data_IF_286968373789
#
_entry.id   IF_286968373789
#
_cell.length_a   1.000
_cell.length_b   1.000
_cell.length_c   1.000
_cell.angle_alpha   90.00
_cell.angle_beta   90.00
_cell.angle_gamma   90.00
#
_symmetry.space_group_name_H-M   'P 1'
#
loop_
_entity.id
_entity.type
_entity.pdbx_description
1 polymer ?
#
# COMPACT_ATOMS: atom_id res chain seq x y z
N UNK A 1 -22.93 -18.04 -6.13
CA UNK A 1 -22.28 -17.19 -6.69
C UNK A 1 -20.67 -17.13 -6.64
N UNK A 2 -19.93 -17.39 -6.71
CA UNK A 2 -18.46 -17.53 -6.43
C UNK A 2 -17.58 -15.70 -5.94
N UNK A 3 -17.46 -15.68 -5.27
CA UNK A 3 -16.74 -14.50 -4.96
C UNK A 3 -16.08 -13.74 -6.42
N UNK A 4 -15.25 -14.91 -7.09
CA UNK A 4 -15.05 -14.67 -8.24
C UNK A 4 -15.73 -13.96 -9.13
N UNK A 5 -17.15 -14.63 -9.65
CA UNK A 5 -17.73 -14.10 -10.36
C UNK A 5 -18.21 -12.66 -10.68
N UNK A 6 -17.67 -12.08 -8.65
CA UNK A 6 -18.40 -10.76 -8.69
C UNK A 6 -17.40 -9.81 -8.84
N UNK A 7 -16.28 -10.42 -9.24
CA UNK A 7 -14.61 -9.49 -9.15
C UNK A 7 -14.02 -9.35 -10.90
N UNK A 8 -15.19 -10.14 -11.30
CA UNK A 8 -14.74 -10.46 -13.26
C UNK A 8 -12.94 -10.88 -13.45
N UNK A 9 -11.91 -12.01 -11.97
CA UNK A 9 -11.08 -12.55 -12.44
C UNK A 9 -11.44 -13.42 -12.80
N UNK A 10 -10.33 -13.70 -14.13
CA UNK A 10 -10.51 -14.45 -15.16
C UNK A 10 -9.55 -16.03 -14.07
N UNK A 11 -10.09 -17.20 -14.60
CA UNK A 11 -9.99 -18.15 -14.45
C UNK A 11 -8.29 -18.47 -14.38
N UNK A 12 -7.69 -19.09 -13.77
CA UNK A 12 -6.12 -19.43 -13.65
C UNK A 12 -5.67 -20.63 -14.69
N UNK A 13 -6.65 -21.03 -15.87
CA UNK A 13 -6.91 -22.02 -16.82
C UNK A 13 -5.86 -21.00 -18.49
N UNK A 14 -6.49 -19.45 -17.97
CA UNK A 14 -6.24 -18.61 -19.27
C UNK A 14 -4.96 -17.94 -19.69
N UNK A 15 -3.75 -18.12 -18.85
CA UNK A 15 -2.48 -17.77 -19.02
C UNK A 15 -2.18 -17.59 -21.03
N UNK A 16 -1.64 -16.08 -20.98
CA UNK A 16 -1.56 -15.66 -22.13
C UNK A 16 0.01 -16.70 -22.59
N UNK A 17 0.20 -17.52 -23.42
CA UNK A 17 0.83 -18.36 -24.21
C UNK A 17 1.77 -17.53 -25.49
N UNK A 18 0.80 -16.33 -25.73
CA UNK A 18 1.77 -15.07 -26.71
C UNK A 18 2.70 -14.24 -26.20
N UNK A 19 3.10 -13.35 -27.09
CA UNK A 19 3.51 -12.09 -26.23
C UNK A 19 2.83 -11.04 -26.02
N UNK A 20 2.32 -11.35 -24.67
CA UNK A 20 1.63 -10.23 -23.69
C UNK A 20 1.70 -9.00 -24.05
N UNK A 21 1.32 -8.23 -23.36
CA UNK A 21 1.48 -6.48 -23.55
C UNK A 21 2.16 -6.24 -21.92
N UNK A 22 3.28 -5.46 -21.91
CA UNK A 22 3.97 -5.08 -20.65
C UNK A 22 3.92 -4.09 -20.36
N UNK A 23 3.34 -3.45 -19.63
CA UNK A 23 2.92 -1.89 -19.06
C UNK A 23 4.43 -1.68 -18.04
N UNK A 24 5.08 -0.45 -18.18
CA UNK A 24 5.55 -0.24 -17.28
C UNK A 24 5.46 1.19 -16.37
N UNK A 25 5.06 1.08 -15.44
CA UNK A 25 4.40 2.28 -14.31
C UNK A 25 5.77 3.23 -13.89
N UNK A 26 6.00 4.53 -14.48
CA UNK A 26 6.90 5.61 -13.47
C UNK A 26 6.14 6.44 -12.71
N UNK A 27 5.90 6.26 -11.62
CA UNK A 27 5.66 7.61 -10.82
C UNK A 27 6.93 8.77 -10.93
N UNK A 28 6.28 10.10 -10.87
CA UNK A 28 7.42 11.03 -10.97
C UNK A 28 7.22 12.43 -10.61
N UNK A 29 7.93 12.55 -9.60
CA UNK A 29 7.78 14.31 -9.31
C UNK A 29 9.28 15.08 -8.75
N UNK A 30 9.11 16.34 -10.08
CA UNK A 30 10.32 16.81 -9.88
C UNK A 30 11.79 15.93 -10.32
N UNK A 31 11.15 15.24 -11.44
CA UNK A 31 12.12 14.33 -11.87
C UNK A 31 13.08 14.97 -13.80
N UNK A 32 12.87 15.88 -13.52
CA UNK A 32 13.61 16.31 -15.13
C UNK A 32 14.76 16.04 -15.12
N UNK A 33 15.99 15.82 -14.28
CA UNK A 33 16.99 15.49 -14.99
C UNK A 33 17.27 14.26 -14.94
N UNK A 34 16.51 13.35 -14.50
CA UNK A 34 16.49 11.86 -14.58
C UNK A 34 15.56 10.90 -15.90
N UNK A 35 14.50 11.74 -16.12
CA UNK A 35 13.13 11.43 -17.07
C UNK A 35 13.45 11.13 -18.25
N UNK A 36 14.68 11.77 -19.56
CA UNK A 36 15.27 11.42 -20.75
C UNK A 36 15.54 10.01 -20.51
N UNK A 37 16.81 10.03 -19.56
CA UNK A 37 17.44 8.66 -19.62
C UNK A 37 16.85 7.59 -19.14
N UNK A 38 15.90 7.30 -18.27
CA UNK A 38 14.84 6.22 -17.75
C UNK A 38 14.06 6.42 -18.57
N UNK A 39 13.80 7.25 -19.92
CA UNK A 39 12.79 6.84 -20.84
C UNK A 39 13.49 5.81 -22.27
N UNK A 40 14.75 6.51 -22.10
CA UNK A 40 15.79 5.91 -22.91
C UNK A 40 15.94 4.45 -22.63
N UNK A 41 16.37 4.03 -21.25
CA UNK A 41 16.97 3.29 -21.18
C UNK A 41 15.32 1.66 -20.95
N UNK A 42 14.36 2.48 -20.31
CA UNK A 42 13.46 1.33 -20.33
C UNK A 42 12.76 1.12 -21.95
N UNK A 43 12.78 2.13 -22.56
CA UNK A 43 12.19 1.77 -23.64
C UNK A 43 13.68 0.52 -24.62
N UNK A 44 14.16 0.74 -24.49
CA UNK A 44 16.06 -0.03 -24.61
C UNK A 44 15.74 -1.49 -24.73
N UNK A 45 15.67 -1.37 -23.21
CA UNK A 45 15.19 -3.18 -22.19
C UNK A 45 13.87 -3.67 -23.11
N UNK A 46 12.65 -2.50 -22.97
CA UNK A 46 11.78 -3.18 -23.43
C UNK A 46 11.49 -3.68 -25.02
N UNK A 47 12.41 -2.94 -25.88
CA UNK A 47 12.21 -3.62 -27.06
C UNK A 47 13.04 -4.78 -27.20
N UNK A 48 13.97 -5.02 -26.45
CA UNK A 48 14.76 -6.44 -26.63
C UNK A 48 13.80 -8.25 -25.50
N UNK A 49 13.02 -7.56 -25.11
CA UNK A 49 12.07 -8.57 -23.88
C UNK A 49 11.29 -9.24 -25.29
N UNK A 50 10.96 -8.89 -26.80
CA UNK A 50 9.98 -9.17 -27.57
C UNK A 50 8.28 -9.52 -27.17
N UNK A 51 8.42 -8.21 -26.50
CA UNK A 51 6.55 -8.31 -26.11
C UNK A 51 6.29 -6.91 -26.20
N UNK A 52 5.03 -6.34 -26.94
CA UNK A 52 4.56 -5.46 -27.16
C UNK A 52 4.23 -4.77 -25.39
N UNK A 53 4.83 -3.45 -25.82
CA UNK A 53 4.99 -2.31 -24.59
C UNK A 53 4.25 -1.14 -24.42
N UNK A 54 3.60 -1.06 -23.47
CA UNK A 54 3.70 0.70 -22.93
C UNK A 54 4.00 1.25 -21.57
N UNK A 55 4.77 2.54 -21.72
CA UNK A 55 5.21 3.45 -20.38
C UNK A 55 3.83 4.23 -19.58
N UNK A 56 3.82 4.16 -18.66
CA UNK A 56 2.98 4.72 -17.88
C UNK A 56 3.28 5.43 -17.31
N UNK A 57 3.88 6.73 -17.47
CA UNK A 57 4.05 8.01 -16.63
C UNK A 57 2.95 8.17 -15.80
N UNK A 58 3.61 8.63 -14.34
CA UNK A 58 2.37 9.25 -13.50
C UNK A 58 3.27 10.40 -12.82
N UNK A 59 2.71 11.72 -12.88
CA UNK A 59 2.83 13.15 -12.91
C UNK A 59 2.35 13.39 -11.44
N UNK A 60 2.80 13.01 -10.32
CA UNK A 60 2.66 13.42 -9.05
C UNK A 60 2.49 15.39 -8.02
N UNK A 61 2.04 15.55 -9.17
CA UNK A 61 1.95 17.14 -9.36
C UNK A 61 3.45 17.89 -9.08
N UNK A 62 4.05 17.87 -10.14
CA UNK A 62 5.59 18.14 -10.13
C UNK A 62 5.29 19.69 -10.44
N UNK A 63 6.77 20.48 -9.81
CA UNK A 63 6.81 22.09 -9.76
C UNK A 63 7.82 22.52 -10.81
N UNK A 64 9.11 21.63 -11.19
CA UNK A 64 9.70 21.54 -12.18
C UNK A 64 9.19 21.65 -13.53
N UNK A 65 10.33 21.28 -14.72
CA UNK A 65 10.03 21.09 -16.22
C UNK A 65 9.50 19.82 -16.39
N UNK A 66 9.49 18.67 -15.42
CA UNK A 66 8.94 17.26 -15.74
C UNK A 66 8.02 16.96 -16.09
N UNK A 67 6.86 18.33 -15.96
CA UNK A 67 5.50 17.95 -16.69
C UNK A 67 5.44 18.50 -18.49
N UNK A 68 6.30 19.37 -18.60
CA UNK A 68 6.57 20.03 -20.16
C UNK A 68 7.37 18.45 -20.63
N UNK A 69 8.39 18.02 -19.92
CA UNK A 69 9.02 17.05 -20.65
C UNK A 69 8.27 15.55 -21.21
N UNK A 70 7.32 15.26 -19.95
CA UNK A 70 6.36 14.47 -20.18
C UNK A 70 5.27 14.38 -21.44
N UNK A 71 5.27 15.69 -22.16
CA UNK A 71 4.15 15.74 -23.07
C UNK A 71 5.23 15.54 -24.23
N UNK A 72 6.28 15.99 -24.26
CA UNK A 72 7.23 16.25 -25.19
C UNK A 72 7.64 14.46 -25.52
N UNK A 73 7.71 13.66 -24.55
CA UNK A 73 7.91 12.39 -24.91
C UNK A 73 6.60 11.49 -25.70
N UNK A 74 5.68 11.89 -24.71
CA UNK A 74 3.96 11.71 -25.21
C UNK A 74 3.75 11.62 -27.07
N UNK A 75 4.20 13.07 -27.10
CA UNK A 75 3.89 13.16 -28.57
C UNK A 75 5.29 12.97 -29.39
N UNK A 76 6.40 12.54 -28.96
CA UNK A 76 7.49 12.11 -29.74
C UNK A 76 7.02 10.63 -30.10
N UNK A 77 6.62 10.05 -29.18
CA UNK A 77 5.94 8.08 -28.65
C UNK A 77 4.45 8.01 -28.62
N UNK A 78 3.43 8.52 -29.21
CA UNK A 78 2.36 8.11 -29.05
C UNK A 78 1.63 7.30 -29.13
N UNK A 79 2.77 5.89 -29.52
CA UNK A 79 2.55 4.87 -29.65
C UNK A 79 2.09 3.43 -28.14
N UNK A 80 3.60 4.05 -27.72
CA UNK A 80 3.78 3.26 -26.31
C UNK A 80 3.76 4.29 -25.27
N UNK A 81 4.20 5.91 -25.50
CA UNK A 81 3.73 6.31 -23.92
C UNK A 81 2.91 6.68 -23.25
N UNK A 82 2.20 6.53 -22.09
CA UNK A 82 0.96 7.39 -21.83
C UNK A 82 1.63 8.33 -20.42
N UNK A 83 0.71 9.13 -20.36
CA UNK A 83 0.91 9.63 -19.34
C UNK A 83 -0.44 10.56 -18.49
N UNK A 84 -0.47 10.18 -17.08
CA UNK A 84 -1.65 10.62 -16.08
C UNK A 84 -0.80 11.70 -14.82
N UNK A 85 -1.27 12.54 -15.40
CA UNK A 85 -1.32 14.15 -14.79
C UNK A 85 -2.25 14.36 -13.37
N UNK A 86 -1.93 13.75 -11.96
CA UNK A 86 -2.57 14.05 -10.84
C UNK A 86 -2.64 15.82 -10.13
N UNK A 87 -3.92 15.83 -9.92
CA UNK A 87 -4.24 17.37 -9.60
C UNK A 87 -3.75 17.82 -8.70
N UNK A 88 -2.27 17.45 -8.07
CA UNK A 88 -1.06 17.85 -6.88
C UNK A 88 -0.50 16.67 -6.29
N UNK A 89 0.31 16.81 -6.10
CA UNK A 89 0.94 15.97 -5.01
C UNK A 89 -0.11 15.09 -3.91
N UNK A 90 -0.39 14.25 -4.49
CA UNK A 90 -0.73 13.07 -3.44
C UNK A 90 0.18 11.86 -2.62
N UNK A 91 1.26 11.67 -3.38
CA UNK A 91 2.65 10.96 -2.42
C UNK A 91 2.70 9.32 -3.40
N UNK A 92 3.82 9.12 -3.59
CA UNK A 92 4.15 7.73 -4.57
C UNK A 92 3.37 6.78 -4.40
N UNK A 93 2.72 6.28 -3.11
CA UNK A 93 2.00 5.50 -3.13
C UNK A 93 0.62 4.81 -4.00
N UNK A 94 0.33 6.72 -3.91
CA UNK A 94 -0.83 7.23 -4.85
C UNK A 94 -0.98 7.05 -5.99
N UNK A 95 0.82 7.60 -6.76
CA UNK A 95 1.25 7.46 -7.74
C UNK A 95 1.04 6.33 -8.63
N UNK A 96 1.59 5.46 -8.09
CA UNK A 96 1.33 4.09 -7.89
C UNK A 96 0.15 3.21 -8.52
N UNK A 97 -0.86 3.83 -7.66
CA UNK A 97 -2.18 3.13 -7.60
C UNK A 97 -2.24 3.60 -9.06
N UNK A 98 -2.28 4.83 -9.38
CA UNK A 98 -2.88 5.91 -10.32
C UNK A 98 -2.74 5.35 -11.72
N UNK A 99 -1.35 4.62 -11.66
CA UNK A 99 -0.45 4.22 -12.65
C UNK A 99 -0.93 2.39 -12.60
N UNK A 100 -1.06 1.86 -11.76
CA UNK A 100 -1.51 0.36 -11.84
C UNK A 100 -2.82 0.47 -12.51
N UNK A 101 -4.16 1.82 -11.82
CA UNK A 101 -5.54 1.58 -12.62
C UNK A 101 -5.01 1.75 -14.40
N UNK A 102 -4.26 2.57 -14.22
CA UNK A 102 -4.34 3.19 -16.03
C UNK A 102 -3.59 2.00 -16.97
N UNK A 103 -2.61 1.58 -16.54
CA UNK A 103 -2.02 0.37 -16.80
C UNK A 103 -3.32 -1.21 -17.90
N UNK A 104 -2.64 -1.23 -19.09
CA UNK A 104 -3.43 -2.39 -19.66
C UNK A 104 -2.64 -3.61 -20.25
N UNK A 105 -1.26 -3.66 -19.86
CA UNK A 105 -0.91 -4.40 -20.09
C UNK A 105 -1.08 -5.98 -19.68
N UNK A 106 -0.59 -7.18 -19.85
CA UNK A 106 -0.85 -8.51 -19.49
C UNK A 106 -0.08 -8.66 -18.48
N UNK A 107 1.13 -8.07 -18.24
CA UNK A 107 1.94 -8.06 -17.13
C UNK A 107 2.11 -6.28 -16.41
N UNK A 108 2.43 -6.02 -15.40
CA UNK A 108 2.75 -4.33 -15.22
C UNK A 108 3.84 -4.49 -14.34
N UNK A 109 4.99 -3.84 -14.23
CA UNK A 109 6.33 -3.22 -13.97
C UNK A 109 5.89 -2.05 -13.55
N UNK A 110 6.29 -2.25 -11.72
CA UNK A 110 6.74 -0.74 -10.69
C UNK A 110 8.37 -0.70 -10.83
N UNK A 111 8.64 0.77 -11.33
CA UNK A 111 10.20 1.02 -11.26
C UNK A 111 9.75 3.13 -11.26
N UNK A 112 10.86 2.98 -10.12
CA UNK A 112 11.08 4.66 -10.12
C UNK A 112 11.68 5.23 -10.60
N UNK A 113 11.75 6.30 -11.12
CA UNK A 113 12.78 7.25 -11.70
C UNK A 113 14.40 7.01 -11.77
N UNK A 114 14.01 7.18 -10.49
CA UNK A 114 15.42 7.91 -9.77
C UNK A 114 16.67 7.05 -10.67
N UNK A 115 16.47 5.97 -11.61
CA UNK A 115 17.50 5.35 -12.32
C UNK A 115 18.40 3.93 -11.32
N UNK A 116 18.02 3.61 -10.11
CA UNK A 116 18.71 3.28 -9.25
C UNK A 116 18.44 1.82 -9.70
N UNK A 117 17.00 1.34 -9.57
CA UNK A 117 16.66 0.67 -10.26
C UNK A 117 16.75 -0.05 -11.78
N UNK A 118 17.84 -0.87 -12.10
CA UNK A 118 17.98 -0.96 -14.03
C UNK A 118 17.01 -1.41 -14.37
N UNK A 119 16.26 -0.71 -15.53
CA UNK A 119 15.63 -1.42 -16.55
C UNK A 119 15.70 -2.36 -17.15
N UNK A 120 17.48 -2.87 -17.27
CA UNK A 120 17.53 -3.87 -18.31
C UNK A 120 17.13 -5.27 -17.31
N UNK A 121 16.55 -5.73 -15.98
CA UNK A 121 16.31 -6.30 -15.16
C UNK A 121 14.73 -6.57 -15.62
N UNK A 122 13.82 -5.68 -16.72
CA UNK A 122 12.45 -5.96 -16.51
C UNK A 122 12.54 -7.36 -17.45
N UNK A 123 13.20 -7.24 -18.50
CA UNK A 123 13.41 -8.91 -19.02
C UNK A 123 13.47 -10.21 -18.18
N UNK A 124 14.44 -10.13 -17.66
CA UNK A 124 14.41 -11.29 -16.87
C UNK A 124 13.42 -11.63 -15.75
N UNK A 125 12.63 -10.37 -15.38
CA UNK A 125 11.40 -10.16 -14.38
C UNK A 125 9.96 -10.47 -15.58
N UNK A 126 9.86 -9.97 -16.87
CA UNK A 126 9.22 -10.60 -17.93
C UNK A 126 9.39 -12.18 -18.01
N UNK A 127 10.66 -13.01 -18.19
CA UNK A 127 10.77 -14.62 -18.15
C UNK A 127 10.50 -15.11 -16.70
N UNK A 128 10.83 -14.97 -15.90
CA UNK A 128 9.87 -15.47 -14.63
C UNK A 128 8.22 -14.98 -14.98
N UNK A 129 7.86 -14.43 -15.22
CA UNK A 129 6.42 -14.31 -15.48
C UNK A 129 6.17 -15.24 -16.38
N UNK A 130 6.64 -15.42 -17.56
CA UNK A 130 6.24 -16.74 -18.47
C UNK A 130 6.82 -18.24 -17.52
N UNK A 131 7.74 -18.29 -17.01
CA UNK A 131 7.57 -19.39 -15.94
C UNK A 131 5.89 -19.59 -15.59
N UNK A 132 5.30 -18.63 -15.04
CA UNK A 132 4.41 -18.62 -14.18
C UNK A 132 4.25 -18.04 -13.24
N UNK A 133 4.80 -17.29 -12.72
CA UNK A 133 4.65 -16.57 -11.52
C UNK A 133 4.33 -15.48 -11.75
N UNK A 134 2.93 -15.19 -10.86
CA UNK A 134 2.47 -14.17 -11.23
C UNK A 134 2.76 -12.55 -10.14
N UNK A 135 4.03 -12.94 -9.44
CA UNK A 135 4.72 -12.04 -9.07
C UNK A 135 6.15 -12.24 -8.67
N UNK A 136 7.22 -10.71 -9.47
CA UNK A 136 8.45 -11.78 -9.59
C UNK A 136 8.83 -9.85 -9.07
N UNK A 137 9.78 -9.83 -7.97
CA UNK A 137 9.81 -8.89 -6.83
C UNK A 137 11.74 -9.09 -6.69
N UNK A 138 12.04 -7.48 -7.14
CA UNK A 138 13.41 -7.17 -6.94
C UNK A 138 14.35 -7.59 -5.77
N UNK A 139 15.17 -8.73 -5.41
CA UNK A 139 15.97 -9.15 -4.14
C UNK A 139 17.45 -8.04 -4.90
N UNK A 140 17.66 -7.39 -3.48
CA UNK A 140 18.62 -6.73 -3.58
C UNK A 140 20.47 -8.00 -2.97
N UNK A 141 21.37 -8.34 -4.14
CA UNK A 141 21.92 -9.06 -3.74
C UNK A 141 23.12 -8.60 -2.66
N UNK A 142 23.31 -7.17 -2.40
CA UNK A 142 24.29 -6.21 -1.75
C UNK A 142 24.44 -5.26 -0.93
N UNK A 143 24.58 -5.57 0.19
CA UNK A 143 24.93 -4.32 1.40
C UNK A 143 26.50 -4.36 1.56
N UNK A 144 27.36 -3.70 1.44
CA UNK A 144 28.72 -3.05 2.12
C UNK A 144 28.43 -2.53 2.72
N UNK A 145 29.17 -3.08 3.80
CA UNK A 145 29.62 -2.15 5.25
C UNK A 145 28.50 -1.92 6.50
N UNK A 146 27.76 -3.35 6.75
CA UNK A 146 26.94 -3.09 7.65
C UNK A 146 27.81 -3.29 9.37
N UNK A 147 27.71 -2.65 10.04
CA UNK A 147 28.72 -3.18 11.45
C UNK A 147 27.70 -4.16 11.99
N UNK A 148 28.29 -4.79 13.04
CA UNK A 148 27.42 -6.41 13.59
C UNK A 148 26.04 -5.61 14.47
N UNK A 149 26.16 -4.57 15.08
CA UNK A 149 25.34 -4.17 15.45
C UNK A 149 24.19 -3.11 14.78
N UNK A 150 24.38 -3.27 13.78
CA UNK A 150 23.43 -2.67 12.92
C UNK A 150 22.62 -3.65 12.43
N UNK A 151 23.24 -5.09 11.70
CA UNK A 151 23.38 -6.42 11.79
C UNK A 151 22.19 -7.25 12.61
N UNK A 152 22.51 -6.52 13.87
CA UNK A 152 21.90 -7.58 14.75
C UNK A 152 20.21 -6.58 15.11
N UNK A 153 20.57 -5.55 15.19
CA UNK A 153 19.50 -4.79 15.48
C UNK A 153 18.17 -4.22 14.35
N UNK A 154 18.95 -4.45 12.89
CA UNK A 154 17.54 -4.57 12.05
C UNK A 154 17.18 -5.91 11.88
N UNK A 155 18.07 -7.28 12.61
CA UNK A 155 17.32 -8.59 12.97
C UNK A 155 16.73 -8.81 14.03
N UNK A 156 16.75 -8.27 14.62
CA UNK A 156 15.90 -7.85 16.21
C UNK A 156 14.41 -6.87 15.22
N UNK A 157 14.82 -5.58 14.90
CA UNK A 157 13.56 -5.15 14.26
C UNK A 157 12.71 -5.86 13.51
N UNK A 158 13.14 -6.77 12.65
CA UNK A 158 12.54 -7.27 11.29
C UNK A 158 11.83 -8.68 12.08
N UNK A 159 12.59 -9.05 12.89
CA UNK A 159 11.39 -10.01 13.78
C UNK A 159 10.53 -9.85 14.57
N UNK A 160 10.56 -8.35 15.07
CA UNK A 160 9.50 -7.98 15.60
C UNK A 160 8.55 -7.61 14.69
N UNK A 161 8.45 -6.61 13.80
CA UNK A 161 7.99 -6.55 12.56
C UNK A 161 6.73 -7.80 11.89
N UNK A 162 7.65 -8.78 12.21
CA UNK A 162 7.28 -10.17 11.38
C UNK A 162 6.04 -10.81 12.25
N UNK A 163 6.20 -10.63 13.66
CA UNK A 163 5.67 -11.18 14.35
C UNK A 163 4.60 -10.27 15.11
N UNK A 164 4.41 -8.83 14.70
CA UNK A 164 3.41 -7.90 14.84
C UNK A 164 2.77 -7.71 13.27
N UNK A 165 3.28 -8.46 12.34
CA UNK A 165 2.94 -8.27 11.38
C UNK A 165 1.38 -9.95 10.88
N UNK A 166 0.45 -10.01 10.14
CA UNK A 166 -0.39 -10.65 9.88
C UNK A 166 0.46 -11.80 8.71
N UNK A 167 1.12 -10.69 7.43
CA UNK A 167 1.63 -10.82 6.38
C UNK A 167 3.13 -10.95 6.24
N UNK A 168 3.72 -11.97 5.83
CA UNK A 168 5.17 -12.00 5.78
C UNK A 168 5.58 -11.13 4.04
N UNK A 169 6.08 -9.76 4.96
CA UNK A 169 6.47 -9.16 3.70
C UNK A 169 7.84 -9.44 4.24
N UNK A 170 8.24 -9.28 2.36
CA UNK A 170 10.04 -9.43 1.99
C UNK A 170 10.96 -8.22 2.47
N UNK A 171 11.69 -8.56 3.46
CA UNK A 171 12.16 -7.08 3.85
C UNK A 171 13.44 -6.54 3.08
N UNK A 172 13.70 -7.21 2.11
CA UNK A 172 14.61 -6.61 0.96
C UNK A 172 13.76 -6.73 -0.49
N UNK A 173 12.43 -6.22 -0.61
CA UNK A 173 11.84 -6.69 -2.10
C UNK A 173 11.47 -4.58 -1.67
N UNK A 174 11.84 -4.16 -3.02
CA UNK A 174 12.04 -2.84 -3.36
C UNK A 174 10.30 -2.55 -3.69
N UNK A 175 10.42 -1.97 -4.22
CA UNK A 175 8.62 -1.12 -5.03
C UNK A 175 9.17 -1.82 -6.22
N UNK A 176 10.22 -1.91 -6.91
CA UNK A 176 10.88 -2.59 -8.12
C UNK A 176 10.44 -3.83 -8.58
N UNK A 177 9.13 -4.20 -8.91
CA UNK A 177 8.38 -5.50 -9.40
C UNK A 177 7.44 -5.58 -10.62
N UNK A 178 7.59 -6.68 -11.04
CA UNK A 178 6.55 -6.90 -11.84
C UNK A 178 5.12 -7.91 -11.27
N UNK A 179 3.86 -7.83 -11.51
CA UNK A 179 3.08 -8.01 -11.51
C UNK A 179 1.94 -8.13 -12.42
N UNK A 180 1.33 -9.99 -12.42
CA UNK A 180 0.27 -9.83 -13.76
C UNK A 180 -0.71 -9.27 -13.67
N UNK A 181 -1.88 -9.46 -14.63
CA UNK A 181 -2.84 -8.63 -14.41
C UNK A 181 -3.51 -9.33 -13.04
N UNK A 182 -3.87 -10.22 -12.96
CA UNK A 182 -4.27 -10.53 -12.32
C UNK A 182 -4.60 -10.05 -11.03
N UNK A 183 -3.16 -10.02 -10.23
CA UNK A 183 -2.48 -9.26 -9.54
C UNK A 183 -2.91 -7.80 -9.23
N UNK A 184 -2.82 -6.68 -10.13
CA UNK A 184 -2.89 -5.78 -10.73
C UNK A 184 -4.24 -5.82 -10.39
N UNK A 185 -5.29 -6.02 -10.80
CA UNK A 185 -6.86 -6.09 -10.50
C UNK A 185 -7.37 -6.02 -9.62
N UNK A 186 -7.00 -7.12 -8.89
CA UNK A 186 -7.09 -7.45 -7.40
C UNK A 186 -6.73 -6.12 -6.40
N UNK A 187 -5.55 -5.59 -6.81
CA UNK A 187 -5.15 -4.80 -6.20
C UNK A 187 -5.61 -3.46 -6.12
N UNK A 188 -5.86 -3.04 -7.38
CA UNK A 188 -6.79 -1.47 -7.83
C UNK A 188 -7.79 -2.06 -7.36
N UNK A 189 -8.62 -3.23 -7.37
CA UNK A 189 -10.18 -3.45 -6.54
C UNK A 189 -10.04 -3.28 -4.79
N UNK A 190 -9.24 -3.08 -4.22
CA UNK A 190 -9.03 -3.31 -2.96
C UNK A 190 -9.23 -1.61 -2.44
N UNK A 191 -10.46 -2.00 -1.13
CA UNK A 191 -10.87 -0.69 -0.61
C UNK A 191 -10.09 0.41 0.33
N UNK A 192 -8.29 -0.37 0.39
CA UNK A 192 -7.55 0.31 1.49
C UNK A 192 -7.24 1.80 0.80
N UNK A 193 -7.16 2.77 1.91
CA UNK A 193 -6.62 3.96 1.42
C UNK A 193 -5.47 4.04 2.10
N UNK A 194 -5.11 3.65 3.04
CA UNK A 194 -3.89 3.75 3.33
C UNK A 194 -2.96 3.18 2.58
N UNK A 195 -2.78 3.33 1.13
CA UNK A 195 -1.99 2.31 0.16
C UNK A 195 -0.61 2.15 0.66
N UNK A 196 -0.41 0.56 0.87
CA UNK A 196 0.72 0.13 0.96
C UNK A 196 1.23 -1.17 0.40
N UNK A 197 1.02 -0.82 -1.17
CA UNK A 197 1.33 -1.62 -1.96
C UNK A 197 2.09 -2.77 -2.05
N UNK A 198 3.09 -2.84 -1.49
CA UNK A 198 4.28 -4.33 -0.80
C UNK A 198 3.30 -4.91 0.10
N UNK A 199 2.95 -4.51 1.15
CA UNK A 199 2.01 -5.17 2.30
C UNK A 199 0.56 -5.80 1.31
N UNK A 200 0.20 -4.82 0.62
CA UNK A 200 -1.46 -5.48 -0.37
C UNK A 200 -0.76 -6.67 -1.29
N UNK A 201 0.23 -6.21 -1.80
CA UNK A 201 0.41 -7.61 -3.11
C UNK A 201 1.13 -8.70 -2.29
N UNK A 202 2.05 -8.89 -1.06
CA UNK A 202 1.97 -9.58 -0.12
C UNK A 202 0.54 -10.63 0.30
N UNK A 203 -0.46 -9.71 0.92
CA UNK A 203 -1.26 -9.88 1.72
C UNK A 203 -2.45 -10.54 0.42
N UNK A 204 -2.10 -10.00 -1.03
CA UNK A 204 -2.98 -11.18 -2.11
C UNK A 204 -2.76 -12.57 -2.08
N UNK A 205 -1.35 -13.29 -1.69
CA UNK A 205 -1.01 -14.57 -1.83
C UNK A 205 -1.18 -15.09 -2.96
N UNK A 206 -0.86 -14.25 -4.27
CA UNK A 206 -0.14 -14.97 -5.12
C UNK A 206 1.14 -15.67 -5.35
N UNK A 207 1.24 -16.62 -6.70
CA UNK A 207 2.29 -17.14 -6.54
C UNK A 207 4.05 -15.89 -6.67
N UNK A 208 4.86 -15.85 -5.67
CA UNK A 208 5.37 -15.05 -6.08
C UNK A 208 7.15 -15.45 -6.39
N UNK A 209 8.09 -14.65 -6.56
CA UNK A 209 9.64 -15.16 -6.68
C UNK A 209 10.59 -13.85 -6.61
N UNK A 210 11.34 -14.19 -6.07
CA UNK A 210 12.07 -13.22 -5.81
C UNK A 210 13.52 -13.03 -6.75
N UNK A 211 13.87 -12.22 -7.28
CA UNK A 211 14.68 -11.61 -8.34
C UNK A 211 16.30 -11.30 -7.67
N UNK A 212 17.20 -11.82 -7.75
CA UNK A 212 18.39 -11.48 -7.08
C UNK A 212 19.05 -10.01 -8.45
N UNK A 213 18.91 -8.93 -7.95
CA UNK A 213 19.53 -8.15 -8.59
C UNK A 213 20.97 -6.81 -7.80
N UNK A 214 21.63 -6.66 -8.90
CA UNK A 214 22.44 -5.64 -8.33
C UNK A 214 22.05 -4.10 -8.76
N UNK A 215 21.25 -2.86 -7.63
CA UNK A 215 21.17 -1.50 -7.74
C UNK A 215 21.86 -0.91 -7.76
N UNK A 216 22.25 0.16 -8.85
CA UNK A 216 22.98 1.17 -8.87
C UNK A 216 23.39 2.15 -7.85
N UNK A 217 24.41 2.72 -7.42
CA UNK A 217 24.23 3.78 -6.82
C UNK A 217 23.76 4.75 -7.08
N UNK A 218 22.94 5.68 -6.09
CA UNK A 218 22.38 6.90 -6.75
C UNK A 218 23.56 7.83 -7.30
N UNK A 219 22.99 8.46 -8.48
CA UNK A 219 23.90 9.51 -9.24
C UNK A 219 23.59 11.00 -8.69
N UNK A 220 23.64 10.90 -7.50
CA UNK A 220 22.98 12.04 -6.84
C UNK A 220 22.40 11.86 -5.75
N UNK A 221 22.67 12.62 -4.29
CA UNK A 221 21.98 13.22 -3.22
C UNK A 221 22.12 11.86 -2.00
N UNK A 222 22.48 12.77 -0.76
CA UNK A 222 23.10 11.55 0.29
C UNK A 222 21.29 10.99 0.75
N UNK A 223 21.51 9.46 1.36
CA UNK A 223 20.56 8.58 1.65
C UNK A 223 20.19 9.31 2.83
N UNK A 224 19.35 10.06 3.29
CA UNK A 224 18.44 10.54 4.56
C UNK A 224 17.17 10.05 4.43
N UNK A 225 17.75 8.45 4.90
CA UNK A 225 16.51 7.74 5.41
C UNK A 225 16.77 7.75 6.66
N UNK A 226 16.57 8.81 7.61
CA UNK A 226 16.65 8.84 9.02
C UNK A 226 15.89 7.27 9.63
N UNK A 227 16.44 7.01 10.48
CA UNK A 227 15.91 6.21 11.77
C UNK A 227 14.29 6.02 11.75
N UNK A 228 14.25 7.65 12.10
CA UNK A 228 12.71 8.08 12.71
C UNK A 228 11.68 7.52 11.58
N UNK A 229 12.04 8.05 10.26
CA UNK A 229 11.36 7.55 8.79
C UNK A 229 11.07 6.03 8.62
N UNK A 230 12.21 5.12 9.08
CA UNK A 230 11.69 3.67 8.69
C UNK A 230 10.77 3.16 9.81
N UNK A 231 11.23 4.03 11.16
CA UNK A 231 10.26 3.67 12.57
C UNK A 231 8.49 4.02 11.83
N UNK A 232 8.23 5.10 11.92
CA UNK A 232 7.17 5.52 11.17
C UNK A 232 6.24 4.53 10.29
N UNK A 233 7.35 4.30 9.52
CA UNK A 233 6.93 3.54 7.93
C UNK A 233 6.80 2.07 8.71
N UNK A 234 7.26 1.64 9.62
CA UNK A 234 7.04 0.08 10.01
C UNK A 234 5.92 -0.05 11.04
N UNK A 235 5.76 1.54 11.88
CA UNK A 235 4.59 1.23 12.68
C UNK A 235 3.30 1.53 11.57
N UNK A 236 3.15 2.23 10.30
CA UNK A 236 2.39 2.11 9.77
C UNK A 236 1.83 1.23 9.30
N UNK A 237 2.91 0.02 8.44
CA UNK A 237 2.38 -0.86 8.31
C UNK A 237 1.73 -1.79 9.24
N UNK A 238 2.22 -1.19 10.16
CA UNK A 238 2.16 -2.78 11.61
C UNK A 238 0.21 -2.24 11.87
N UNK A 239 -0.08 -0.95 11.72
CA UNK A 239 -0.97 -0.80 11.97
C UNK A 239 -1.81 -0.71 11.03
N UNK A 240 -1.94 -0.87 10.11
CA UNK A 240 -2.88 -0.59 8.65
C UNK A 240 -2.58 -2.00 8.47
N UNK A 241 -2.14 -3.09 8.62
CA UNK A 241 -2.14 -4.78 8.20
C UNK A 241 -2.02 -5.66 9.75
N UNK A 242 -2.40 -5.14 11.06
CA UNK A 242 -2.52 -5.94 11.83
C UNK A 242 -3.09 -5.57 12.97
N UNK A 243 -4.10 -6.13 13.89
CA UNK A 243 -5.02 -5.76 14.78
C UNK A 243 -4.25 -6.38 16.07
N UNK A 244 -2.76 -6.77 15.98
CA UNK A 244 -1.97 -7.31 17.55
C UNK A 244 -1.40 -5.94 18.51
N UNK A 245 -1.49 -4.55 17.63
CA UNK A 245 -1.38 -3.46 18.78
C UNK A 245 -2.29 -3.35 19.50
N UNK A 246 -3.22 -3.28 19.07
CA UNK A 246 -4.78 -3.05 19.74
C UNK A 246 -5.18 -4.38 21.07
N UNK A 247 -4.81 -5.51 20.46
CA UNK A 247 -4.88 -6.54 21.18
C UNK A 247 -3.58 -6.53 22.69
N UNK A 248 -2.53 -5.85 22.07
CA UNK A 248 -1.67 -5.48 23.25
C UNK A 248 -2.16 -4.67 24.22
N UNK A 249 -3.13 -3.51 23.80
CA UNK A 249 -3.32 -2.96 24.94
C UNK A 249 -4.37 -3.27 25.48
N UNK A 250 -5.43 -4.58 25.02
CA UNK A 250 -6.37 -4.51 25.63
C UNK A 250 -5.62 -5.73 27.00
N UNK A 251 -4.37 -6.44 26.74
CA UNK A 251 -3.77 -7.09 27.37
C UNK A 251 -2.90 -6.52 29.01
N UNK A 252 -2.24 -5.13 28.36
CA UNK A 252 -1.12 -4.36 29.31
C UNK A 252 -2.90 -3.59 30.43
N UNK A 253 -4.08 -3.28 29.16
CA UNK A 253 -4.84 -3.18 30.73
C UNK A 253 -5.43 -4.07 31.52
N UNK A 254 -5.43 -5.34 31.64
CA UNK A 254 -5.94 -6.73 31.87
C UNK A 254 -5.01 -6.42 32.64
N UNK A 255 -3.57 -7.03 32.40
CA UNK A 255 -2.15 -6.66 33.45
C UNK A 255 -2.35 -5.67 34.47
N UNK A 256 -2.75 -4.41 34.41
CA UNK A 256 -2.81 -3.53 35.05
C UNK A 256 -3.65 -3.62 35.87
N UNK A 257 -5.11 -4.00 35.72
CA UNK A 257 -6.05 -4.11 36.55
C UNK A 257 -5.68 -5.03 38.02
N UNK A 258 -5.09 -6.49 36.79
CA UNK A 258 -4.93 -7.45 38.07
C UNK A 258 -3.75 -7.25 38.77
N UNK A 259 -2.89 -6.22 38.73
CA UNK A 259 -1.97 -5.21 39.53
C UNK A 259 -2.82 -4.77 40.93
N UNK A 260 -3.43 -3.69 40.01
CA UNK A 260 -4.16 -2.70 40.85
C UNK A 260 -4.90 -3.97 41.50
N UNK A 261 -5.56 -4.74 41.35
CA UNK A 261 -6.68 -5.54 42.34
C UNK A 261 -5.94 -6.07 43.64
N UNK A 262 -4.44 -7.13 43.20
CA UNK A 262 -4.11 -6.97 43.85
C UNK A 262 -3.25 -6.13 45.21
N UNK A 263 -2.89 -4.94 44.60
CA UNK A 263 -2.72 -3.59 45.48
C UNK A 263 -3.96 -3.38 46.47
N UNK A 264 -5.23 -3.51 46.11
CA UNK A 264 -6.50 -3.60 46.86
C UNK A 264 -6.31 -4.70 47.96
N UNK A 265 -6.36 -5.78 47.27
CA UNK A 265 -6.44 -6.89 48.66
C UNK A 265 -5.00 -6.55 49.53
N UNK A 266 -4.24 -6.19 49.21
CA UNK A 266 -2.91 -5.95 49.95
C UNK A 266 -3.01 -5.01 51.13
N UNK A 267 -3.38 -3.65 50.59
CA UNK A 267 -3.97 -2.48 51.14
C UNK A 267 -5.56 -3.02 52.22
N UNK A 268 -6.23 -3.55 51.95
CA UNK A 268 -7.45 -3.74 52.60
C UNK A 268 -6.69 -5.27 53.17
N UNK A 269 -5.95 -6.57 53.10
CA UNK A 269 -5.80 -6.65 54.52
C UNK A 269 -4.74 -6.42 55.60
N UNK A 270 -3.40 -5.26 54.85
CA UNK A 270 -2.95 -4.24 56.16
C UNK A 270 -4.06 -3.30 57.05
N UNK A 271 -5.53 -3.30 56.52
CA UNK A 271 -6.47 -2.46 56.97
C UNK A 271 -6.79 -3.19 57.87
N UNK A 272 -7.36 -5.10 58.17
CA UNK A 272 -8.11 -5.61 58.63
C UNK A 272 -7.37 -6.25 60.12
N UNK A 273 -6.01 -6.01 60.33
CA UNK A 273 -5.26 -7.07 60.97
C UNK A 273 -4.22 -6.05 60.94
N UNK A 274 -3.71 -4.79 60.86
CA UNK A 274 -2.36 -4.03 61.28
C UNK A 274 -3.11 -2.51 61.82
N UNK A 275 -2.65 -2.62 63.35
CA UNK A 275 -2.94 -1.20 63.42
C UNK A 275 -2.29 -0.27 63.29
N UNK A 276 -1.22 -0.21 61.93
CA UNK A 276 -0.12 0.64 61.87
C UNK A 276 -0.47 1.55 60.51
N UNK A 277 -0.83 3.06 60.56
CA UNK A 277 -1.09 3.90 59.46
C UNK A 277 -0.77 5.17 59.41
N UNK A 278 0.00 5.34 58.02
CA UNK A 278 0.25 6.67 57.10
C UNK A 278 1.12 6.64 56.52
N UNK A 279 0.71 7.19 55.19
CA UNK A 279 1.74 7.45 53.64
C UNK A 279 1.86 6.58 52.82
N UNK A 280 0.36 5.68 52.84
CA UNK A 280 0.16 5.39 51.36
C UNK A 280 0.34 6.46 50.32
N UNK A 281 0.66 7.36 50.21
CA UNK A 281 0.54 8.62 49.31
C UNK A 281 1.43 8.07 47.77
N UNK A 282 2.20 7.85 48.14
CA UNK A 282 3.68 7.15 47.05
C UNK A 282 2.74 6.67 46.38
N UNK A 283 2.14 4.99 46.91
CA UNK A 283 1.91 3.98 46.17
C UNK A 283 0.64 4.16 45.41
N UNK A 284 -0.23 4.82 46.30
CA UNK A 284 -1.63 5.97 45.88
C UNK A 284 -1.33 6.63 44.26
N UNK A 285 -0.50 7.66 44.32
CA UNK A 285 0.40 8.25 43.04
C UNK A 285 1.12 7.11 42.10
N UNK A 286 1.82 6.52 42.74
CA UNK A 286 2.52 5.70 41.70
C UNK A 286 0.95 4.31 40.74
N UNK A 287 0.26 3.93 41.70
CA UNK A 287 -1.06 3.34 40.98
C UNK A 287 -1.60 4.37 40.30
N UNK A 288 -1.84 5.86 40.45
CA UNK A 288 -3.12 6.43 39.40
C UNK A 288 -2.03 7.19 38.38
N UNK A 289 -0.59 7.19 38.56
CA UNK A 289 0.27 7.37 37.47
C UNK A 289 0.13 6.09 36.48
N UNK A 290 0.47 4.87 37.11
CA UNK A 290 0.47 3.61 36.20
C UNK A 290 -0.71 3.76 35.48
N UNK A 291 -2.07 3.63 36.47
CA UNK A 291 -3.51 3.29 35.76
C UNK A 291 -3.46 4.47 34.55
N UNK A 292 -3.26 5.68 35.00
CA UNK A 292 -3.37 6.83 33.80
C UNK A 292 -2.34 6.94 32.73
N UNK A 293 -1.12 6.14 32.64
CA UNK A 293 -0.28 5.83 31.95
C UNK A 293 -0.77 4.95 30.86
N UNK A 294 -1.07 3.90 31.40
CA UNK A 294 -2.07 2.65 30.71
C UNK A 294 -3.03 3.14 30.05
N UNK A 295 -4.04 3.85 30.30
CA UNK A 295 -5.08 4.72 29.87
C UNK A 295 -4.69 5.52 28.73
N UNK A 296 -3.87 6.36 28.74
CA UNK A 296 -3.64 6.88 27.81
C UNK A 296 -2.75 6.58 26.68
N UNK A 297 -1.84 5.24 26.65
CA UNK A 297 -1.41 4.19 25.85
C UNK A 297 -2.44 3.76 25.29
N UNK A 298 -4.19 3.34 25.77
CA UNK A 298 -5.39 2.83 25.32
C UNK A 298 -6.23 3.40 24.55
N UNK A 299 -5.77 4.86 24.80
CA UNK A 299 -6.58 5.57 24.23
C UNK A 299 -5.73 6.20 22.74
N UNK A 300 -4.68 6.06 23.04
CA UNK A 300 -3.78 6.61 22.11
C UNK A 300 -4.21 5.43 20.72
N UNK A 301 -3.75 4.34 21.26
CA UNK A 301 -4.22 3.08 20.46
C UNK A 301 -5.52 3.02 19.64
N UNK A 302 -6.55 3.23 20.44
CA UNK A 302 -8.06 3.53 20.06
C UNK A 302 -8.47 4.58 19.03
N UNK A 303 -7.69 5.92 19.38
CA UNK A 303 -7.70 6.71 18.65
C UNK A 303 -6.99 6.69 17.31
N UNK A 304 -6.39 6.10 16.52
CA UNK A 304 -5.06 5.88 15.99
C UNK A 304 -5.58 4.80 15.28
N UNK A 305 -7.02 3.60 15.51
CA UNK A 305 -7.90 2.99 14.82
C UNK A 305 -9.15 3.83 14.53
N UNK A 306 -9.59 4.72 15.55
CA UNK A 306 -10.44 5.52 14.93
C UNK A 306 -10.08 6.59 14.17
N UNK A 307 -9.32 6.76 14.08
CA UNK A 307 -8.84 7.90 13.24
C UNK A 307 -8.64 7.43 11.63
N UNK A 308 -8.33 5.81 11.55
CA UNK A 308 -8.31 5.16 10.63
C UNK A 308 -9.73 4.97 9.52
N UNK A 309 -10.35 4.30 10.76
CA UNK A 309 -11.97 4.15 10.41
C UNK A 309 -12.66 5.24 10.05
N UNK A 310 -12.38 6.55 10.71
CA UNK A 310 -12.68 7.75 9.92
C UNK A 310 -12.64 8.11 8.81
N UNK A 311 -10.92 7.81 8.27
CA UNK A 311 -10.66 7.95 6.97
C UNK A 311 -11.37 7.12 5.91
N UNK A 312 -11.41 6.02 6.15
CA UNK A 312 -12.32 5.30 5.40
C UNK A 312 -13.67 5.68 5.27
N UNK A 313 -14.59 6.15 6.08
CA UNK A 313 -15.91 6.68 6.07
C UNK A 313 -16.15 7.68 5.07
N UNK A 314 -15.00 9.09 5.29
CA UNK A 314 -15.21 9.71 4.35
C UNK A 314 -15.25 9.49 2.94
N UNK A 315 -14.96 8.15 1.99
CA UNK A 315 -15.28 7.91 0.78
C UNK A 315 -14.26 8.99 0.29
N UNK A 316 -13.82 9.65 0.10
CA UNK A 316 -12.67 10.45 -0.60
C UNK A 316 -12.08 9.76 -1.66
N UNK A 317 -11.54 9.96 -2.82
CA UNK A 317 -11.03 9.23 -3.93
C UNK A 317 -9.38 9.41 -3.40
N UNK A 318 -8.62 8.32 -4.02
CA UNK A 318 -7.16 7.59 -3.42
C UNK A 318 -6.65 9.45 -4.22
N UNK A 319 -6.52 9.79 -5.44
CA UNK A 319 -6.18 10.65 -5.92
C UNK A 319 -7.30 11.54 -6.82
N UNK A 320 -6.77 12.73 -7.50
CA UNK A 320 -7.55 12.75 -8.75
C UNK A 320 -6.84 13.19 -10.07
N UNK A 321 -7.17 12.89 -11.10
CA UNK A 321 -6.51 13.55 -12.31
C UNK A 321 -7.02 14.87 -12.69
N UNK A 322 -5.55 15.35 -13.04
CA UNK A 322 -6.04 17.02 -13.82
C UNK A 322 -6.20 16.28 -15.38
N UNK A 323 -5.25 15.52 -16.29
CA UNK A 323 -5.18 14.97 -17.19
C UNK A 323 -4.74 14.01 -17.89
N UNK A 324 -5.42 13.56 -18.89
CA UNK A 324 -4.22 12.31 -19.38
C UNK A 324 -4.15 12.53 -20.77
N UNK A 325 -2.77 11.97 -21.07
CA UNK A 325 -1.99 11.72 -22.43
C UNK A 325 -1.89 10.76 -22.76
N UNK A 326 -2.22 10.20 -24.20
CA UNK A 326 -1.84 8.99 -24.80
C UNK A 326 -3.25 7.65 -24.85
N UNK A 327 -4.11 7.89 -23.80
CA UNK A 327 -5.23 7.10 -23.24
C UNK A 327 -6.45 7.21 -24.73
N UNK A 328 -7.37 6.46 -24.96
CA UNK A 328 -8.61 6.59 -25.49
C UNK A 328 -9.09 7.54 -24.82
N UNK A 329 -10.39 8.32 -25.32
CA UNK A 329 -11.33 8.55 -24.44
C UNK A 329 -11.91 8.44 -23.19
N UNK A 330 -11.83 9.01 -22.18
CA UNK A 330 -12.17 8.00 -20.89
C UNK A 330 -13.39 8.05 -21.28
N UNK A 331 -13.82 7.16 -20.69
CA UNK A 331 -15.29 6.81 -19.88
C UNK A 331 -15.17 7.62 -19.04
N UNK A 332 -15.93 9.25 -18.91
CA UNK A 332 -16.23 9.71 -17.83
C UNK A 332 -17.32 9.05 -16.74
N UNK A 333 -16.14 8.33 -15.74
CA UNK A 333 -17.21 7.81 -14.49
C UNK A 333 -17.74 8.76 -13.97
N UNK A 334 -19.08 8.77 -14.31
CA UNK A 334 -19.65 9.67 -13.37
C UNK A 334 -20.16 8.59 -12.12
N UNK A 335 -20.04 9.24 -10.95
CA UNK A 335 -19.98 8.91 -9.84
C UNK A 335 -21.56 7.77 -10.04
N UNK A 336 -21.53 7.07 -9.87
CA UNK A 336 -22.93 5.99 -9.60
C UNK A 336 -24.31 6.71 -8.59
N UNK A 337 -24.38 8.00 -9.19
CA UNK A 337 -25.47 8.26 -8.12
C UNK A 337 -26.94 8.03 -8.72
N UNK A 338 -26.80 7.98 -9.69
CA UNK A 338 -28.60 7.99 -10.59
C UNK A 338 -28.92 6.40 -10.27
N UNK A 339 -28.26 5.55 -10.29
CA UNK A 339 -28.85 4.18 -10.02
C UNK A 339 -29.20 4.19 -8.57
N UNK A 340 -29.46 4.97 -7.28
CA UNK A 340 -30.20 4.39 -6.21
C UNK A 340 -30.90 5.42 -6.16
N UNK A 341 -31.10 6.87 -7.22
CA UNK A 341 -32.40 7.34 -7.35
C UNK A 341 -33.97 6.48 -8.08
N UNK A 342 -33.29 5.83 -9.30
CA UNK A 342 -34.55 5.06 -10.00
C UNK A 342 -35.00 3.86 -9.05
N UNK A 343 -34.31 3.49 -8.17
CA UNK A 343 -34.87 2.51 -7.62
C UNK A 343 -35.94 2.51 -6.51
N UNK A 344 -35.43 3.96 -5.60
CA UNK A 344 -36.42 4.62 -4.99
C UNK A 344 -37.83 4.87 -5.81
N UNK A 345 -37.70 5.06 -6.66
CA UNK A 345 -38.76 5.25 -7.75
C UNK A 345 -39.96 4.37 -8.42
N UNK A 346 -39.66 3.70 -8.41
CA UNK A 346 -40.29 2.27 -8.65
C UNK A 346 -40.77 1.52 -7.80
N UNK A 347 -40.53 1.75 -6.83
CA UNK A 347 -41.15 1.06 -5.93
C UNK A 347 -42.19 1.62 -5.36
N UNK A 348 -42.27 2.59 -5.52
CA UNK A 348 -43.40 3.53 -5.24
C UNK A 348 -44.13 4.63 -5.84
N UNK A 349 -44.67 3.00 -7.38
CA UNK A 349 -45.39 3.55 -8.05
C UNK A 349 -46.62 2.11 -8.21
N UNK A 350 -46.98 1.27 -7.15
CA UNK A 350 -47.59 0.59 -6.68
C UNK A 350 -48.72 0.67 -5.85
N UNK A 351 -49.21 1.43 -6.20
CA UNK A 351 -50.87 2.16 -5.94
C UNK A 351 -51.17 1.27 -5.35
N UNK A 352 -52.36 1.22 -4.30
CA UNK A 352 -53.19 0.19 -3.67
C UNK A 352 -54.14 -0.45 -4.78
N UNK A 353 -53.93 -1.57 -4.94
CA UNK A 353 -54.97 -2.77 -6.24
C UNK A 353 -55.81 -2.85 -5.19
N UNK A 354 -57.11 -1.83 -5.45
CA UNK A 354 -58.53 -2.41 -5.50
C UNK A 354 -59.19 -3.77 -4.52
N UNK A 355 -59.27 -3.51 -3.47
CA UNK A 355 -60.22 -4.83 -2.81
C UNK A 355 -61.44 -3.76 -2.74
N UNK A 356 -62.40 -4.17 -3.80
CA UNK A 356 -63.85 -4.29 -3.96
C UNK A 356 -64.41 -5.35 -4.86
N UNK A 357 -64.98 -6.11 -3.99
CA UNK A 357 -66.35 -7.01 -3.99
C UNK A 357 -66.01 -8.53 -5.12
N UNK A 358 -66.69 -9.58 -4.56
CA UNK A 358 -67.14 -10.78 -4.52
C UNK A 358 -66.91 -12.15 -4.04
N UNK A 359 -67.58 -13.05 -3.42
CA UNK A 359 -68.79 -12.70 -3.14
C UNK A 359 -69.34 -12.92 -1.27
#
# INVERSE_FOLDING_TARGET
MSVNDTLGLKSAGDRVTGAGVVSVVIPCCDEEANLLEIHRRVGAALSRCGAGYEVVYVDDGSTDSTPLLLQELQAADPRHVRVVFLSRNFGHQFAVTAGLAHAAGDAVVIIDADLQDPPEVICDMVQRWRDGYDVVYGVRTEREGETRFKLWSARFFYRLIRRLSDTDIPLDAGDFRLMDRQVVDAIVAMPERDRFVRGMVSWAGFKQVGLPYCRAARAGGETKYPLAKMLRFAVDGILSFSTKPLRLSIHLGFLSAGIALMAIVYALAMRLFTDMWVTGWTAIFIAILFLGGIQMISLGIMGEYIGRLYGEAKRRPLYLIQKTLGFGPAPVSRPQLEERSRTRTRADRRGPRDRRRLA
#
